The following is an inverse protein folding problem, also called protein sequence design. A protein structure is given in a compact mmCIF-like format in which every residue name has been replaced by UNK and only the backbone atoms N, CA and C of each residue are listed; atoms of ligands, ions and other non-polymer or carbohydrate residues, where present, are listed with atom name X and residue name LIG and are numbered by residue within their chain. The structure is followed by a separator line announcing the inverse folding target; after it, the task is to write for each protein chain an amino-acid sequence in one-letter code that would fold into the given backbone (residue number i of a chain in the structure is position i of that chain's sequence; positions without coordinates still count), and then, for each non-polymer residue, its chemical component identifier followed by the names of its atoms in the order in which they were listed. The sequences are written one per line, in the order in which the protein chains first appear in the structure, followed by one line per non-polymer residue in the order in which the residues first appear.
data_IF_487342833776
#
_entry.id   IF_487342833776
#
_cell.length_a   1.000
_cell.length_b   1.000
_cell.length_c   1.000
_cell.angle_alpha   90.00
_cell.angle_beta   90.00
_cell.angle_gamma   90.00
#
_symmetry.space_group_name_H-M   'P 1'
#
loop_
_entity.id
_entity.type
_entity.pdbx_description
1 polymer ?
#
# COMPACT_ATOMS: atom_id res chain seq x y z
N UNK A 1 -9.39 17.24 -5.40
CA UNK A 1 -8.39 15.83 -4.74
C UNK A 1 -9.87 14.67 -4.57
N UNK A 2 -9.49 13.97 -4.94
CA UNK A 2 -10.16 12.91 -5.17
C UNK A 2 -10.86 11.50 -3.78
N UNK A 3 -11.40 12.31 -2.58
CA UNK A 3 -11.64 12.65 -1.44
C UNK A 3 -12.33 10.88 -1.18
N UNK A 4 -11.44 10.27 -0.59
CA UNK A 4 -11.91 9.11 0.27
C UNK A 4 -12.17 9.53 1.64
N UNK A 5 -13.55 8.83 1.94
CA UNK A 5 -13.07 9.35 3.77
C UNK A 5 -12.78 8.05 4.00
N UNK A 6 -11.78 8.46 5.46
CA UNK A 6 -11.78 7.37 6.11
C UNK A 6 -10.81 8.46 7.71
N UNK A 7 -9.88 7.59 8.53
CA UNK A 7 -9.30 8.44 9.45
C UNK A 7 -8.22 8.78 8.63
N UNK A 8 -7.84 10.38 8.86
CA UNK A 8 -6.76 11.17 8.08
C UNK A 8 -4.81 9.99 8.50
N UNK A 9 -4.31 9.98 7.85
CA UNK A 9 -2.89 9.41 8.21
C UNK A 9 -1.74 10.04 7.09
N UNK A 10 -0.82 10.98 8.24
CA UNK A 10 0.33 11.33 8.08
C UNK A 10 1.17 9.85 7.98
N UNK A 11 1.80 9.40 6.99
CA UNK A 11 2.74 8.32 6.74
C UNK A 11 4.18 9.01 6.17
N UNK A 12 5.23 9.06 6.81
CA UNK A 12 6.31 9.22 6.67
C UNK A 12 7.47 7.70 6.27
N UNK A 13 8.07 7.85 5.45
CA UNK A 13 8.49 6.59 4.86
C UNK A 13 10.39 7.09 5.09
N UNK A 14 11.28 6.45 5.40
CA UNK A 14 12.69 6.51 5.76
C UNK A 14 13.06 5.37 5.14
N UNK A 15 14.31 5.46 3.99
CA UNK A 15 14.86 3.99 3.30
C UNK A 15 16.33 4.20 3.75
N UNK A 16 16.71 3.45 4.58
CA UNK A 16 18.37 3.45 4.59
C UNK A 16 19.31 2.12 3.93
N UNK A 17 20.28 2.39 3.33
CA UNK A 17 20.93 1.47 2.19
C UNK A 17 21.57 0.63 3.53
N UNK A 18 21.30 -0.60 3.74
CA UNK A 18 21.57 -1.93 4.11
C UNK A 18 22.95 -2.50 4.33
N UNK A 19 23.91 -1.71 3.28
CA UNK A 19 25.45 -1.85 3.21
C UNK A 19 26.21 -0.93 3.81
N UNK A 20 25.68 0.49 3.40
CA UNK A 20 25.50 1.34 4.34
C UNK A 20 25.83 2.16 5.23
N UNK A 21 24.37 1.88 5.59
CA UNK A 21 23.84 1.90 6.55
C UNK A 21 23.46 3.79 6.63
N UNK A 22 23.27 4.51 5.62
CA UNK A 22 23.12 5.76 5.36
C UNK A 22 21.65 5.54 4.99
N UNK A 23 21.18 6.91 5.11
CA UNK A 23 19.83 7.30 4.25
C UNK A 23 19.86 7.55 2.97
N UNK A 24 18.75 7.32 2.15
CA UNK A 24 18.97 7.27 0.32
C UNK A 24 18.07 8.57 0.12
N UNK A 25 18.72 9.39 -0.60
CA UNK A 25 18.33 10.17 -1.43
C UNK A 25 18.01 10.16 -2.73
N UNK A 26 17.21 10.85 -3.39
CA UNK A 26 16.72 11.02 -4.77
C UNK A 26 16.38 9.67 -5.18
N UNK A 27 15.60 9.05 -4.26
CA UNK A 27 14.91 7.79 -4.26
C UNK A 27 13.18 7.86 -4.63
N UNK A 28 12.42 7.25 -5.54
CA UNK A 28 11.29 7.23 -6.18
C UNK A 28 10.65 6.10 -5.11
N UNK A 29 9.82 6.99 -4.66
CA UNK A 29 8.53 6.04 -3.54
C UNK A 29 7.19 6.10 -4.00
N UNK A 30 6.69 5.12 -4.52
CA UNK A 30 5.54 4.88 -4.85
C UNK A 30 4.51 4.20 -3.74
N UNK A 31 3.17 4.71 -2.87
CA UNK A 31 2.73 3.66 -2.19
C UNK A 31 1.00 3.91 -2.81
N UNK A 32 0.12 2.67 -2.64
CA UNK A 32 -1.04 2.38 -2.75
C UNK A 32 -1.50 1.87 -2.13
N UNK A 33 -2.68 2.03 -1.64
CA UNK A 33 -3.86 1.16 -0.49
C UNK A 33 -5.12 0.77 -1.00
N UNK A 34 -5.77 -0.02 -0.78
CA UNK A 34 -7.32 0.28 -0.37
C UNK A 34 -8.49 1.31 0.63
N UNK A 35 -9.37 1.89 -0.19
CA UNK A 35 -10.20 2.83 0.59
C UNK A 35 -10.40 1.72 1.86
N UNK A 36 -11.49 2.67 2.66
CA UNK A 36 -11.84 1.76 3.98
C UNK A 36 -12.47 0.77 4.02
N UNK A 37 -13.36 0.69 2.53
CA UNK A 37 -14.11 -0.35 2.57
C UNK A 37 -13.51 -1.55 1.44
N UNK A 38 -12.20 -1.78 1.48
CA UNK A 38 -11.58 -2.43 0.97
C UNK A 38 -11.20 -2.71 -0.94
N UNK A 39 -11.42 -1.42 -1.04
CA UNK A 39 -11.40 -1.48 -2.76
C UNK A 39 -10.24 -0.29 -3.20
N UNK A 40 -9.61 -0.55 -4.33
CA UNK A 40 -8.61 -0.11 -4.97
C UNK A 40 -8.84 0.76 -6.33
N UNK A 41 -8.80 1.74 -6.06
CA UNK A 41 -8.71 3.09 -7.33
C UNK A 41 -8.94 2.17 -8.89
N UNK A 42 -7.67 1.36 -9.40
CA UNK A 42 -7.60 1.11 -10.22
C UNK A 42 -9.33 0.09 -10.78
N UNK A 43 -9.58 -0.58 -9.88
CA UNK A 43 -10.77 -1.77 -10.25
C UNK A 43 -11.75 -1.19 -9.40
N UNK A 44 -12.97 -0.75 -10.42
CA UNK A 44 -13.84 -0.08 -10.65
C UNK A 44 -14.73 -1.56 -10.59
N UNK A 45 -16.06 -1.80 -10.04
CA UNK A 45 -16.88 -2.77 -9.87
C UNK A 45 -16.43 -4.08 -9.88
N UNK A 46 -15.97 -4.34 -8.43
CA UNK A 46 -16.14 -5.67 -7.99
C UNK A 46 -17.17 -5.99 -7.04
N UNK A 47 -18.46 -6.59 -7.23
CA UNK A 47 -19.24 -6.50 -6.43
C UNK A 47 -18.52 -7.28 -4.86
N UNK A 48 -18.54 -6.45 -4.18
CA UNK A 48 -17.85 -6.39 -2.91
C UNK A 48 -18.13 -7.59 -2.12
N UNK A 49 -18.48 -8.46 -2.55
CA UNK A 49 -18.70 -9.71 -1.37
C UNK A 49 -17.82 -11.25 -1.42
N UNK A 50 -17.02 -10.83 -2.76
CA UNK A 50 -15.91 -12.32 -3.31
C UNK A 50 -15.32 -11.76 -4.55
N UNK A 51 -13.60 -10.84 -4.03
CA UNK A 51 -12.60 -10.67 -4.86
C UNK A 51 -12.30 -11.95 -5.62
N UNK A 52 -12.73 -13.09 -5.35
CA UNK A 52 -12.66 -14.11 -6.30
C UNK A 52 -12.97 -14.47 -7.30
N UNK A 53 -14.66 -13.46 -7.43
CA UNK A 53 -15.52 -13.70 -8.63
C UNK A 53 -14.77 -12.73 -10.14
N UNK A 54 -13.94 -12.04 -9.51
CA UNK A 54 -13.19 -11.31 -10.29
C UNK A 54 -11.82 -12.02 -11.30
N UNK A 55 -11.84 -13.78 -10.53
CA UNK A 55 -11.03 -14.20 -11.32
C UNK A 55 -11.06 -15.43 -11.65
N UNK A 56 -11.43 -15.46 -13.01
CA UNK A 56 -11.86 -16.18 -14.11
C UNK A 56 -10.47 -17.51 -14.06
N UNK A 57 -10.43 -18.66 -13.50
CA UNK A 57 -9.82 -19.94 -13.47
C UNK A 57 -9.48 -20.16 -15.35
N UNK A 58 -8.71 -20.27 -15.43
CA UNK A 58 -8.26 -20.79 -17.28
C UNK A 58 -9.10 -22.28 -16.86
N UNK A 59 -9.53 -22.84 -17.77
CA UNK A 59 -10.34 -24.16 -17.94
C UNK A 59 -9.12 -24.99 -17.81
N UNK A 60 -7.70 -24.60 -18.48
CA UNK A 60 -6.71 -25.75 -18.38
C UNK A 60 -5.84 -26.18 -17.38
N UNK A 61 -6.33 -25.99 -15.86
CA UNK A 61 -5.50 -26.35 -15.23
C UNK A 61 -4.00 -26.08 -14.74
N UNK A 62 -3.57 -24.87 -15.20
CA UNK A 62 -2.62 -24.22 -14.85
C UNK A 62 -2.48 -23.31 -13.76
N UNK A 63 -3.64 -23.34 -13.07
CA UNK A 63 -3.78 -22.38 -12.05
C UNK A 63 -3.60 -21.06 -11.83
N UNK A 64 -3.67 -20.43 -12.97
CA UNK A 64 -3.47 -19.12 -13.14
C UNK A 64 -4.93 -18.23 -13.68
N UNK A 65 -4.83 -17.17 -13.08
CA UNK A 65 -6.25 -16.59 -12.68
C UNK A 65 -6.48 -15.29 -13.14
N UNK A 66 -7.45 -15.02 -14.11
CA UNK A 66 -7.54 -13.74 -15.26
C UNK A 66 -8.59 -12.67 -14.08
N UNK A 67 -7.99 -11.56 -13.92
CA UNK A 67 -9.13 -10.58 -13.35
C UNK A 67 -9.91 -9.94 -14.80
N UNK A 68 -11.38 -10.30 -14.30
CA UNK A 68 -12.19 -9.82 -15.43
C UNK A 68 -13.22 -8.24 -14.93
N UNK A 69 -12.80 -8.04 -13.92
CA UNK A 69 -13.00 -6.34 -13.88
C UNK A 69 -12.78 -5.44 -14.97
N UNK A 70 -13.65 -4.07 -14.60
CA UNK A 70 -13.76 -2.85 -15.22
C UNK A 70 -12.37 -2.20 -14.83
N UNK A 71 -11.47 -1.99 -15.48
CA UNK A 71 -10.45 -0.84 -14.86
C UNK A 71 -10.57 0.22 -15.20
N UNK A 72 -10.92 1.03 -14.55
CA UNK A 72 -10.89 2.39 -14.47
C UNK A 72 -9.60 3.36 -14.56
N UNK A 73 -10.10 4.50 -14.85
CA UNK A 73 -8.84 5.50 -14.73
C UNK A 73 -9.23 6.80 -13.59
N UNK A 74 -9.04 5.83 -11.86
CA UNK A 74 -9.10 6.62 -11.14
C UNK A 74 -7.78 6.26 -10.74
N UNK A 75 -7.10 7.37 -9.60
CA UNK A 75 -6.14 7.33 -9.16
C UNK A 75 -5.68 7.77 -7.24
N UNK A 76 -7.07 7.55 -6.84
CA UNK A 76 -7.47 8.23 -4.98
C UNK A 76 -6.21 7.15 -4.84
N UNK A 77 -5.84 7.15 -3.68
CA UNK A 77 -4.96 6.30 -2.65
C UNK A 77 -3.91 6.00 -2.99
N UNK A 78 -3.06 6.53 -4.20
CA UNK A 78 -1.74 6.32 -5.44
C UNK A 78 -1.02 7.33 -5.26
N UNK A 79 0.02 7.29 -4.39
CA UNK A 79 1.05 8.76 -4.92
C UNK A 79 2.35 7.98 -4.79
N UNK A 80 3.35 9.35 -5.74
CA UNK A 80 4.54 9.13 -5.64
C UNK A 80 5.06 10.03 -5.18
N UNK A 81 6.27 9.83 -4.45
CA UNK A 81 6.97 11.19 -4.27
C UNK A 81 8.40 11.04 -4.19
N UNK A 82 9.74 11.77 -4.40
CA UNK A 82 11.10 11.26 -4.58
C UNK A 82 11.70 11.98 -2.98
N UNK A 83 12.44 10.78 -2.22
CA UNK A 83 12.88 11.82 -1.27
C UNK A 83 14.06 12.68 -1.43
N UNK A 84 13.90 14.22 -0.88
CA UNK A 84 14.15 15.39 -0.65
C UNK A 84 15.11 14.96 0.26
N UNK A 85 15.59 16.36 0.57
CA UNK A 85 17.07 16.38 1.48
C UNK A 85 17.00 16.31 2.85
N UNK A 86 15.98 16.10 3.26
CA UNK A 86 15.88 15.21 4.84
C UNK A 86 15.71 13.95 4.59
N UNK A 87 15.74 13.49 3.22
CA UNK A 87 15.68 11.80 2.98
C UNK A 87 14.48 10.51 3.46
N UNK A 88 13.04 12.02 4.23
CA UNK A 88 11.76 11.33 4.02
C UNK A 88 10.95 11.82 2.73
N UNK A 89 9.95 10.52 2.81
CA UNK A 89 8.61 11.02 2.07
C UNK A 89 7.71 11.07 3.02
N UNK A 90 7.30 12.02 2.85
CA UNK A 90 5.23 12.36 3.51
C UNK A 90 4.00 11.66 2.74
N UNK A 91 3.34 11.15 3.33
CA UNK A 91 2.50 11.15 2.31
C UNK A 91 0.96 11.70 3.25
N UNK A 92 -0.09 12.36 3.11
CA UNK A 92 -1.11 12.53 3.50
C UNK A 92 -2.22 11.82 2.70
N UNK A 93 -2.48 10.45 3.50
CA UNK A 93 -3.62 9.82 2.93
C UNK A 93 -4.79 9.38 4.12
N UNK A 94 -5.85 8.12 3.75
CA UNK A 94 -6.01 7.57 5.11
C UNK A 94 -5.65 6.22 5.64
N UNK A 95 -6.04 5.62 6.61
CA UNK A 95 -5.88 4.49 7.08
C UNK A 95 -5.74 3.63 6.15
N UNK A 96 -5.41 2.53 5.64
CA UNK A 96 -6.04 1.61 4.55
C UNK A 96 -7.00 0.80 5.50
N UNK A 97 -8.34 0.34 4.43
CA UNK A 97 -8.85 -0.50 4.82
C UNK A 97 -8.15 -2.06 4.50
N UNK A 98 -9.30 -2.59 4.75
CA UNK A 98 -8.73 -4.52 4.31
C UNK A 98 -9.64 -5.07 3.22
N UNK A 99 -9.21 -6.12 2.57
CA UNK A 99 -9.37 -6.48 1.49
C UNK A 99 -9.60 -8.12 1.40
N UNK A 100 -10.35 -9.18 1.40
CA UNK A 100 -10.02 -10.40 0.89
C UNK A 100 -9.08 -11.03 2.10
N UNK A 101 -9.16 -10.48 3.41
CA UNK A 101 -8.55 -11.00 4.77
C UNK A 101 -7.19 -10.01 4.88
N UNK A 102 -6.66 -9.41 3.69
CA UNK A 102 -5.15 -8.90 3.85
C UNK A 102 -5.57 -7.23 4.22
N UNK A 103 -4.51 -6.87 5.21
CA UNK A 103 -4.63 -5.38 6.17
C UNK A 103 -3.62 -4.13 5.79
N UNK A 104 -2.87 -5.01 5.13
CA UNK A 104 -1.73 -4.72 4.81
C UNK A 104 -1.52 -2.97 3.42
N UNK A 105 -0.88 -2.31 3.59
CA UNK A 105 -0.70 -0.89 2.36
C UNK A 105 0.59 -1.13 1.64
N UNK A 106 0.62 -1.46 0.18
CA UNK A 106 1.77 -1.73 -0.69
C UNK A 106 2.78 -0.42 -0.70
N UNK A 107 3.83 -0.62 -0.82
CA UNK A 107 5.30 0.26 -0.78
C UNK A 107 5.86 -0.08 -2.20
N UNK A 108 6.22 0.60 -2.75
CA UNK A 108 7.21 0.38 -4.04
C UNK A 108 8.34 1.88 -3.81
N UNK A 109 9.69 1.15 -3.75
CA UNK A 109 10.80 2.23 -3.86
C UNK A 109 11.46 1.69 -5.24
N UNK A 110 11.88 2.62 -6.27
CA UNK A 110 12.97 2.70 -6.95
C UNK A 110 14.07 3.61 -7.06
N UNK A 111 14.92 3.64 -7.63
CA UNK A 111 16.18 4.11 -7.71
C UNK A 111 16.71 4.75 -8.92
N UNK A 112 15.76 4.26 -9.70
CA UNK A 112 15.52 4.75 -11.24
C UNK A 112 14.05 5.97 -11.10
N UNK A 113 14.75 7.13 -11.94
CA UNK A 113 13.73 8.25 -12.23
C UNK A 113 11.93 7.77 -12.51
N UNK A 114 11.12 8.04 -12.16
CA UNK A 114 9.80 7.40 -12.08
C UNK A 114 8.88 7.45 -13.67
N UNK A 115 9.56 7.34 -14.82
CA UNK A 115 9.68 6.52 -15.96
C UNK A 115 9.84 5.57 -15.85
N UNK A 116 8.57 4.92 -15.57
CA UNK A 116 7.72 3.66 -16.15
C UNK A 116 8.42 2.52 -16.03
N UNK A 117 9.45 1.92 -15.28
CA UNK A 117 10.70 0.89 -15.17
C UNK A 117 9.99 0.07 -14.11
N UNK A 118 9.99 -1.56 -14.70
CA UNK A 118 9.56 -2.50 -14.29
C UNK A 118 10.93 -2.93 -13.46
N UNK A 119 11.58 -2.06 -12.56
CA UNK A 119 12.83 -2.39 -12.04
C UNK A 119 12.48 -1.28 -11.04
N UNK A 120 12.14 -2.10 -9.91
CA UNK A 120 12.19 -1.12 -8.16
C UNK A 120 13.05 -1.95 -7.50
N UNK A 121 14.01 -1.11 -6.75
CA UNK A 121 15.04 -1.69 -5.46
C UNK A 121 14.32 -2.54 -4.39
N UNK A 122 13.18 -2.20 -4.33
CA UNK A 122 12.50 -2.56 -3.40
C UNK A 122 10.88 -2.88 -3.23
N UNK A 123 10.37 -3.85 -2.88
CA UNK A 123 8.59 -4.05 -3.28
C UNK A 123 8.29 -4.45 -1.95
N UNK A 124 7.59 -4.06 -0.81
CA UNK A 124 6.84 -4.58 0.10
C UNK A 124 5.87 -4.03 0.66
N UNK A 125 5.09 -4.52 2.02
CA UNK A 125 3.95 -4.10 2.44
C UNK A 125 4.36 -3.63 3.96
N UNK A 126 3.47 -2.97 4.43
CA UNK A 126 3.17 -2.02 5.71
C UNK A 126 2.29 -2.57 6.52
N UNK A 127 2.78 -2.33 7.76
CA UNK A 127 1.19 -3.18 8.52
C UNK A 127 1.10 -2.12 9.55
N UNK A 128 0.14 -2.43 10.49
CA UNK A 128 -0.25 -1.82 11.58
C UNK A 128 0.13 -2.87 12.56
N UNK A 129 -0.37 -2.34 14.28
CA UNK A 129 -0.60 -3.41 15.27
C UNK A 129 -1.73 -3.61 15.41
N UNK A 130 -2.13 -5.09 16.19
CA UNK A 130 -3.48 -5.40 16.15
C UNK A 130 -4.43 -4.49 16.67
N UNK A 131 -3.54 -3.63 17.84
CA UNK A 131 -4.51 -2.56 18.80
C UNK A 131 -5.28 -1.72 18.27
N UNK A 132 -4.58 -1.44 17.65
CA UNK A 132 -4.43 0.18 16.44
C UNK A 132 -5.79 -0.76 15.31
N UNK A 133 -5.13 -1.47 14.72
CA UNK A 133 -6.40 -2.27 13.79
C UNK A 133 -7.77 -2.76 14.15
N UNK A 134 -7.99 -3.42 15.63
CA UNK A 134 -9.07 -2.98 16.72
C UNK A 134 -10.02 -2.01 16.24
N UNK A 135 -9.18 -1.03 16.87
CA UNK A 135 -9.65 0.14 17.38
C UNK A 135 -10.47 0.85 16.07
N UNK A 136 -9.68 0.89 14.68
CA UNK A 136 -9.96 1.20 13.45
C UNK A 136 -11.20 0.60 13.10
N UNK A 137 -11.23 -0.99 13.20
CA UNK A 137 -12.46 -1.52 12.77
C UNK A 137 -13.58 -1.23 13.51
N UNK A 138 -13.25 -0.75 14.75
CA UNK A 138 -14.64 -0.47 15.39
C UNK A 138 -15.58 0.79 15.55
N UNK A 139 -14.89 1.74 14.02
CA UNK A 139 -15.27 2.85 13.65
C UNK A 139 -15.67 3.29 12.66
N UNK A 140 -17.14 3.70 12.31
CA UNK A 140 -17.00 4.58 10.50
C UNK A 140 -15.93 5.12 10.12
N UNK A 141 -15.85 4.63 8.72
CA UNK A 141 -16.78 3.58 8.26
C UNK A 141 -15.68 2.44 7.66
N UNK A 142 -14.95 2.17 8.16
CA UNK A 142 -14.47 1.18 8.42
C UNK A 142 -15.17 -0.25 9.56
N UNK A 143 -15.74 0.01 10.36
CA UNK A 143 -16.64 -0.68 10.81
C UNK A 143 -18.01 -1.44 9.84
N UNK A 144 -18.33 -0.15 8.73
CA UNK A 144 -18.69 -0.77 7.64
C UNK A 144 -18.83 -1.58 6.52
N UNK A 145 -16.73 -1.88 6.43
CA UNK A 145 -16.57 -2.47 5.44
C UNK A 145 -16.72 -4.05 5.83
N UNK A 146 -17.71 -4.52 4.42
CA UNK A 146 -17.78 -5.89 4.24
C UNK A 146 -17.34 -7.23 4.13
N UNK A 147 -15.82 -6.82 3.90
CA UNK A 147 -15.04 -7.44 3.82
C UNK A 147 -13.91 -8.35 5.08
N UNK A 148 -13.98 -9.56 4.95
CA UNK A 148 -13.71 -10.41 5.98
C UNK A 148 -11.85 -9.68 6.16
N UNK A 149 -11.68 -9.56 8.03
CA UNK A 149 -9.87 -9.16 7.86
C UNK A 149 -9.53 -10.34 8.94
N UNK A 150 -8.73 -10.60 8.39
CA UNK A 150 -7.42 -11.37 8.87
C UNK A 150 -6.73 -10.93 9.97
N UNK A 151 -6.58 -11.56 11.12
CA UNK A 151 -5.67 -11.00 12.04
C UNK A 151 -4.23 -11.05 11.89
N UNK A 152 -3.33 -10.74 12.45
CA UNK A 152 -1.74 -9.59 11.81
C UNK A 152 -1.02 -11.60 11.80
N UNK A 153 -1.28 -12.28 13.04
CA UNK A 153 -1.37 -13.62 13.03
C UNK A 153 -1.40 -14.89 12.09
N UNK A 154 -2.37 -14.16 11.57
CA UNK A 154 -3.09 -15.41 10.34
C UNK A 154 -2.89 -14.36 9.14
N UNK A 155 -2.39 -13.54 8.73
CA UNK A 155 -2.05 -12.83 7.45
C UNK A 155 -0.36 -13.41 6.99
N UNK A 156 -0.49 -14.18 5.87
CA UNK A 156 0.58 -14.56 5.29
C UNK A 156 1.51 -13.86 5.02
N UNK A 157 1.52 -12.69 4.13
CA UNK A 157 2.05 -11.52 3.73
C UNK A 157 3.26 -11.39 4.88
N UNK A 158 1.96 -10.56 5.95
CA UNK A 158 2.82 -10.19 7.33
C UNK A 158 3.91 -11.48 7.76
N UNK A 159 3.26 -12.55 7.48
CA UNK A 159 4.06 -13.75 8.68
C UNK A 159 5.50 -14.06 7.55
N UNK A 160 5.12 -13.82 6.61
CA UNK A 160 6.34 -13.63 5.10
C UNK A 160 7.58 -13.00 5.43
N UNK A 161 6.78 -11.10 5.47
CA UNK A 161 7.82 -10.25 5.50
C UNK A 161 8.39 -9.94 6.60
N UNK A 162 7.77 -10.80 7.97
CA UNK A 162 8.41 -11.11 9.37
C UNK A 162 9.82 -11.85 9.24
N UNK A 163 9.53 -12.67 8.71
CA UNK A 163 10.91 -13.38 8.67
C UNK A 163 12.17 -12.50 8.35
N UNK A 164 11.90 -11.94 7.67
CA UNK A 164 13.53 -10.69 7.31
C UNK A 164 13.57 -9.52 7.94
N UNK A 165 12.15 -8.90 8.35
CA UNK A 165 12.38 -7.77 8.68
C UNK A 165 11.16 -7.06 9.65
N UNK A 166 10.85 -6.06 10.38
CA UNK A 166 9.94 -5.26 10.85
C UNK A 166 9.09 -4.92 10.21
N UNK A 167 8.01 -5.00 9.41
CA UNK A 167 7.29 -4.23 8.73
C UNK A 167 6.25 -3.29 9.21
N UNK A 168 6.31 -2.98 10.69
CA UNK A 168 5.05 -2.97 11.71
C UNK A 168 5.67 -1.08 11.49
N UNK A 169 4.59 -0.18 11.08
CA UNK A 169 4.27 0.80 10.99
C UNK A 169 4.10 1.92 12.68
N UNK A 170 4.95 2.15 13.50
CA UNK A 170 4.94 3.35 14.61
C UNK A 170 3.97 4.03 14.38
N UNK A 171 3.49 4.58 15.32
CA UNK A 171 2.25 5.81 15.07
C UNK A 171 2.40 6.58 16.32
N UNK A 172 1.56 7.41 16.25
CA UNK A 172 0.82 8.34 17.05
C UNK A 172 -0.33 9.10 16.91
N UNK A 173 -1.19 9.56 17.44
CA UNK A 173 -2.40 9.49 17.55
C UNK A 173 -2.35 11.77 17.52
N UNK A 174 -3.08 12.25 16.84
CA UNK A 174 -2.41 13.53 16.15
C UNK A 174 -3.69 14.64 17.27
N UNK A 175 -4.32 13.61 18.25
CA UNK A 175 -5.48 14.09 18.86
C UNK A 175 -5.81 13.46 19.96
N UNK A 176 -7.04 13.46 20.60
CA UNK A 176 -7.40 12.74 21.27
C UNK A 176 -8.30 11.44 21.04
N UNK A 177 -8.24 10.65 19.75
CA UNK A 177 -8.61 9.81 19.68
C UNK A 177 -7.86 9.33 18.12
N UNK A 178 -7.97 8.43 17.50
CA UNK A 178 -7.90 7.68 16.44
C UNK A 178 -8.56 8.68 15.15
N UNK A 179 -9.81 9.10 15.55
CA UNK A 179 -10.31 9.85 14.00
C UNK A 179 -9.88 11.13 14.21
N UNK A 180 -9.02 12.20 14.71
CA UNK A 180 -8.46 13.01 14.89
C UNK A 180 -7.54 13.01 14.25
N UNK A 181 -6.59 11.49 13.69
CA UNK A 181 -5.78 11.34 12.70
C UNK A 181 -4.24 10.99 13.48
N UNK A 182 -3.49 10.50 12.49
CA UNK A 182 -2.54 9.16 13.06
C UNK A 182 -1.12 10.40 11.98
N UNK A 183 -0.34 10.52 12.87
CA UNK A 183 1.34 10.08 12.11
C UNK A 183 1.63 8.66 12.68
N UNK A 184 2.18 8.21 10.92
CA UNK A 184 2.94 6.95 10.89
C UNK A 184 3.88 6.91 10.51
N UNK A 185 5.20 6.46 11.25
CA UNK A 185 6.51 5.99 10.34
C UNK A 185 7.19 5.09 10.55
N UNK A 186 7.94 4.72 9.25
CA UNK A 186 8.63 3.69 9.41
C UNK A 186 9.93 3.45 8.62
N UNK A 187 11.17 2.95 9.02
CA UNK A 187 12.28 2.80 8.68
C UNK A 187 12.52 1.60 7.46
N UNK A 188 12.93 2.21 6.32
CA UNK A 188 12.56 0.09 5.57
C UNK A 188 14.38 0.22 5.21
N UNK A 189 14.96 -0.90 5.13
CA UNK A 189 15.95 -1.37 5.07
C UNK A 189 15.47 -1.88 3.46
N UNK A 190 16.60 -1.08 2.36
CA UNK A 190 16.73 -1.43 1.12
C UNK A 190 18.49 -2.20 0.55
N UNK A 191 18.47 -2.72 -0.36
CA UNK A 191 19.89 -2.38 -1.22
C UNK A 191 19.62 -1.52 -2.64
N UNK A 192 19.52 -0.18 -2.77
CA UNK A 192 19.01 0.33 -4.16
C UNK A 192 20.14 -0.11 -5.23
N UNK A 193 20.77 -0.80 -5.10
CA UNK A 193 21.52 -1.38 -6.61
C UNK A 193 21.21 -3.13 -6.68
N UNK A 194 19.89 -3.51 -5.98
CA UNK A 194 18.93 -4.56 -6.69
C UNK A 194 18.16 -4.29 -6.95
N UNK A 195 17.62 -4.81 -8.24
CA UNK A 195 16.79 -4.90 -9.24
C UNK A 195 15.69 -6.23 -8.64
N UNK A 196 14.68 -6.19 -8.24
CA UNK A 196 13.36 -6.43 -8.49
C UNK A 196 12.48 -6.53 -8.98
N UNK A 197 12.02 -8.04 -9.97
CA UNK A 197 11.11 -7.91 -11.03
C UNK A 197 9.86 -8.27 -9.84
N UNK A 198 9.04 -7.55 -9.22
CA UNK A 198 8.03 -8.67 -8.49
C UNK A 198 7.12 -7.74 -8.41
N UNK A 199 5.51 -8.21 -8.79
CA UNK A 199 4.40 -7.16 -9.34
C UNK A 199 3.89 -6.20 -8.70
N UNK A 200 3.30 -4.95 -9.10
CA UNK A 200 2.46 -4.68 -8.66
C UNK A 200 2.03 -3.60 -10.12
N UNK A 201 2.63 -4.02 -11.34
CA UNK A 201 2.64 -3.45 -12.46
C UNK A 201 2.22 -3.83 -13.89
N UNK A 202 1.35 -4.27 -13.62
CA UNK A 202 0.53 -4.97 -14.82
C UNK A 202 0.52 -3.83 -16.08
N UNK A 203 1.54 -3.77 -16.75
CA UNK A 203 1.01 -2.82 -18.02
C UNK A 203 0.19 -3.10 -19.57
N UNK A 204 -1.01 -3.36 -19.48
CA UNK A 204 -1.85 -3.00 -20.74
C UNK A 204 -1.57 -1.90 -21.42
N UNK A 205 -2.07 -1.39 -22.74
CA UNK A 205 -1.64 -0.83 -23.69
C UNK A 205 -2.25 0.50 -23.73
N UNK A 206 -2.90 0.49 -22.61
CA UNK A 206 -3.85 2.08 -22.09
C UNK A 206 -3.27 2.55 -21.33
N UNK A 207 -1.64 3.43 -21.37
CA UNK A 207 -0.77 3.65 -20.54
C UNK A 207 -1.20 5.34 -20.39
N UNK A 208 -2.03 5.99 -18.73
CA UNK A 208 -1.87 7.21 -18.45
C UNK A 208 -2.17 6.94 -16.97
N UNK A 209 -1.38 6.71 -15.76
CA UNK A 209 -2.50 6.48 -14.61
C UNK A 209 -1.41 6.54 -12.83
N UNK A 210 -1.07 7.98 -13.49
CA UNK A 210 0.03 8.82 -12.23
C UNK A 210 -0.39 10.33 -12.27
N UNK A 211 -0.77 10.42 -10.80
CA UNK A 211 -0.47 12.12 -10.44
C UNK A 211 0.20 12.20 -9.59
N UNK A 212 1.50 13.22 -9.51
CA UNK A 212 1.49 13.43 -8.35
C UNK A 212 0.87 14.44 -6.80
N UNK A 213 0.51 13.56 -6.03
CA UNK A 213 0.12 13.75 -4.73
C UNK A 213 1.47 14.86 -4.16
N UNK A 214 0.83 16.30 -4.16
CA UNK A 214 2.02 17.31 -4.52
C UNK A 214 0.79 17.83 -2.67
N UNK A 215 1.95 18.38 -1.80
CA UNK A 215 1.89 19.70 -1.15
C UNK A 215 0.18 19.49 -0.36
#
# INVERSE_FOLDING_TARGET
METQTGIPLVLELQFINTRTCRPIGDLFVEIWHANASGVYSVVANIDNRNSLSTLQGNEEGSGERTMIGRIIDESWLRGVQQTGANRVVRFKTIMPGWYLGDSGNGTLASSFPANHSVQASHVGQTFFDSNLLDHVAAIHPYKSNPQWRNKNDEDAVLTQESNTSEPMVQYMMMGNGIEEGLLGWIVIGIGPEVNVRRAASWYGTWGRMWRKMWY
#
